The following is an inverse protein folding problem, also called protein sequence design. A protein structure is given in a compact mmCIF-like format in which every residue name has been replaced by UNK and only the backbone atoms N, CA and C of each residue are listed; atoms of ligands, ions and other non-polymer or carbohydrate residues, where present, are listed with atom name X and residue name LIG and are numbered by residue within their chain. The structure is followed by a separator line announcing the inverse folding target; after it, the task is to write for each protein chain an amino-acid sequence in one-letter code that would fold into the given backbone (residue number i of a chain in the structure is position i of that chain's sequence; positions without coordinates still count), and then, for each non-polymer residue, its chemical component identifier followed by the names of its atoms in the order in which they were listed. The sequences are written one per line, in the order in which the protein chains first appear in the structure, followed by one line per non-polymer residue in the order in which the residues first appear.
data_IF_250370586673
#
_entry.id   IF_250370586673
#
_cell.length_a   1.000
_cell.length_b   1.000
_cell.length_c   1.000
_cell.angle_alpha   90.00
_cell.angle_beta   90.00
_cell.angle_gamma   90.00
#
_symmetry.space_group_name_H-M   'P 1'
#
loop_
_entity.id
_entity.type
_entity.pdbx_description
1 polymer ?
#
# COMPACT_ATOMS: atom_id res chain seq x y z
N UNK A 1 -14.70 -12.27 4.14
CA UNK A 1 -13.94 -11.23 5.97
C UNK A 1 -12.36 -10.74 5.07
N UNK A 2 -11.83 -9.51 5.70
CA UNK A 2 -10.79 -8.44 5.42
C UNK A 2 -9.86 -8.83 6.19
N UNK A 3 -8.53 -9.48 5.27
CA UNK A 3 -7.19 -9.68 5.84
C UNK A 3 -6.32 -8.49 6.47
N UNK A 4 -7.28 -7.37 6.71
CA UNK A 4 -6.54 -6.01 6.77
C UNK A 4 -7.13 -5.59 7.93
N UNK A 5 -5.99 -5.37 9.10
CA UNK A 5 -6.30 -4.41 10.07
C UNK A 5 -7.15 -3.24 9.99
N UNK A 6 -7.71 -2.73 11.23
CA UNK A 6 -8.10 -1.16 11.57
C UNK A 6 -6.84 -0.33 11.39
N UNK A 7 -6.89 0.55 11.06
CA UNK A 7 -5.73 1.12 11.38
C UNK A 7 -5.36 1.47 12.85
N UNK A 8 -6.28 1.88 13.83
CA UNK A 8 -5.94 1.48 15.14
C UNK A 8 -5.75 0.51 15.89
N UNK A 9 -6.03 -0.77 15.20
CA UNK A 9 -5.47 -2.04 16.02
C UNK A 9 -4.14 -2.96 15.55
N UNK A 10 -3.93 -2.02 14.33
CA UNK A 10 -2.28 -1.55 14.06
C UNK A 10 -1.59 -0.93 15.03
N UNK A 11 -2.11 0.33 14.96
CA UNK A 11 -1.24 1.31 16.04
C UNK A 11 -1.01 0.89 17.59
N UNK A 12 -2.47 0.37 18.00
CA UNK A 12 -2.52 0.13 19.50
C UNK A 12 -1.38 -1.15 19.54
N UNK A 13 -1.42 -2.58 18.64
CA UNK A 13 -0.30 -3.29 19.01
C UNK A 13 0.93 -3.07 19.05
N UNK A 14 0.97 -1.41 18.26
CA UNK A 14 2.72 -1.54 18.26
C UNK A 14 3.05 -0.55 19.78
N UNK A 15 2.25 -0.06 20.12
CA UNK A 15 2.20 0.52 21.50
C UNK A 15 2.09 -0.75 22.38
N UNK A 16 1.57 -1.30 22.53
CA UNK A 16 1.43 -2.60 23.28
C UNK A 16 2.60 -3.25 23.43
N UNK A 17 3.35 -3.24 21.94
CA UNK A 17 4.84 -4.11 22.00
C UNK A 17 5.73 -2.75 22.94
N UNK A 18 5.42 -1.73 23.67
CA UNK A 18 6.12 -1.08 24.19
C UNK A 18 6.88 0.16 23.62
N UNK A 19 6.28 0.32 22.36
CA UNK A 19 6.65 1.92 21.66
C UNK A 19 6.26 3.07 22.64
N UNK A 20 6.44 4.22 21.64
CA UNK A 20 5.89 5.47 21.72
C UNK A 20 5.88 6.05 20.42
N UNK A 21 4.58 6.01 20.26
CA UNK A 21 4.05 7.33 18.94
C UNK A 21 4.56 8.18 19.21
N UNK A 22 5.16 8.34 17.69
CA UNK A 22 5.48 9.51 17.34
C UNK A 22 5.19 10.46 16.65
N UNK A 23 4.63 9.86 15.45
CA UNK A 23 3.51 10.37 14.00
C UNK A 23 2.67 8.94 14.18
N UNK A 24 1.59 9.39 13.97
CA UNK A 24 0.50 8.78 13.28
C UNK A 24 -0.24 9.23 12.41
N UNK A 25 0.01 9.05 11.01
CA UNK A 25 -0.71 10.03 10.26
C UNK A 25 -1.34 9.19 8.85
N UNK A 26 -2.90 9.58 8.68
CA UNK A 26 -2.81 9.07 7.28
C UNK A 26 -2.32 9.76 5.83
N UNK A 27 -2.08 9.28 5.34
CA UNK A 27 -1.08 9.70 4.09
C UNK A 27 -1.77 9.43 2.74
N UNK A 28 -3.15 8.51 2.79
CA UNK A 28 -3.49 8.20 1.27
C UNK A 28 -3.89 8.78 0.51
N UNK A 29 -4.25 10.06 0.33
CA UNK A 29 -4.61 11.18 -0.33
C UNK A 29 -2.66 11.61 -1.15
N UNK A 30 -1.96 11.58 0.01
CA UNK A 30 -0.65 12.13 -0.28
C UNK A 30 0.21 11.25 -1.49
N UNK A 31 -0.34 10.09 -1.19
CA UNK A 31 0.23 8.54 -1.96
C UNK A 31 -0.71 8.46 -3.21
N UNK A 32 -2.03 8.91 -3.53
CA UNK A 32 -2.93 8.13 -4.03
C UNK A 32 -2.00 8.44 -5.66
N UNK A 33 -1.57 9.83 -5.49
CA UNK A 33 -1.52 10.00 -7.10
C UNK A 33 0.40 9.25 -7.59
N UNK A 34 0.95 9.11 -6.52
CA UNK A 34 2.06 8.33 -6.39
C UNK A 34 1.73 7.00 -7.47
N UNK A 35 0.87 6.22 -6.64
CA UNK A 35 0.29 4.90 -7.05
C UNK A 35 -0.03 5.03 -8.22
N UNK A 36 -1.46 5.74 -8.65
CA UNK A 36 -1.79 6.08 -10.03
C UNK A 36 -0.62 6.10 -11.18
N UNK A 37 0.53 6.65 -11.12
CA UNK A 37 1.56 6.89 -12.13
C UNK A 37 2.28 5.96 -11.82
N UNK A 38 2.53 5.24 -10.91
CA UNK A 38 3.05 3.56 -10.58
C UNK A 38 2.46 2.26 -11.29
N UNK A 39 0.83 2.76 -11.18
CA UNK A 39 0.08 1.83 -11.89
C UNK A 39 -0.14 1.67 -13.44
N UNK A 40 0.08 2.80 -14.06
CA UNK A 40 0.36 3.26 -15.63
C UNK A 40 1.90 2.76 -16.26
N UNK A 41 2.70 3.28 -15.12
CA UNK A 41 4.01 2.99 -15.38
C UNK A 41 4.10 0.91 -15.74
N UNK A 42 2.88 0.56 -15.11
CA UNK A 42 3.58 -0.52 -15.01
C UNK A 42 3.01 -1.60 -16.34
N UNK A 43 3.99 -2.41 -17.26
CA UNK A 43 3.82 -2.78 -18.49
C UNK A 43 2.95 -4.12 -18.43
N UNK A 44 2.21 -4.58 -19.57
CA UNK A 44 1.63 -6.01 -19.52
C UNK A 44 2.92 -6.74 -19.59
N UNK A 45 2.96 -7.83 -19.44
CA UNK A 45 4.41 -8.69 -18.80
C UNK A 45 4.55 -9.20 -20.47
N UNK A 46 4.12 -8.63 -21.44
CA UNK A 46 3.97 -9.66 -22.84
C UNK A 46 4.97 -8.36 -23.42
N UNK A 47 5.54 -6.99 -22.45
CA UNK A 47 6.60 -5.90 -22.75
C UNK A 47 7.03 -5.66 -21.65
N UNK A 48 6.88 -6.44 -20.18
CA UNK A 48 8.15 -6.06 -19.15
C UNK A 48 9.48 -6.14 -19.51
N UNK A 49 10.28 -5.48 -18.58
CA UNK A 49 12.03 -5.37 -18.38
C UNK A 49 12.15 -6.73 -17.97
N UNK A 50 13.26 -8.07 -18.64
CA UNK A 50 13.87 -8.69 -18.03
C UNK A 50 13.92 -8.97 -16.69
N UNK A 51 14.19 -8.08 -15.89
CA UNK A 51 14.14 -7.89 -14.33
C UNK A 51 12.81 -6.70 -14.13
N UNK A 52 11.85 -7.05 -13.94
CA UNK A 52 10.63 -6.32 -13.42
C UNK A 52 9.62 -7.15 -11.89
N UNK A 53 9.02 -6.43 -11.77
CA UNK A 53 7.93 -6.31 -10.92
C UNK A 53 7.10 -8.13 -11.35
N UNK A 54 6.86 -8.19 -12.50
CA UNK A 54 5.78 -8.88 -12.77
C UNK A 54 7.00 -10.54 -12.74
N UNK A 55 7.93 -10.64 -12.32
CA UNK A 55 8.84 -11.95 -12.02
C UNK A 55 8.14 -12.50 -10.31
N UNK A 56 8.11 -11.26 -9.62
CA UNK A 56 7.73 -11.99 -8.34
C UNK A 56 5.79 -11.48 -8.66
N UNK A 57 5.26 -11.02 -9.40
CA UNK A 57 3.51 -10.89 -8.76
C UNK A 57 3.03 -11.31 -10.37
N UNK A 58 3.89 -12.04 -10.90
CA UNK A 58 3.10 -13.20 -12.42
C UNK A 58 3.00 -12.10 -13.16
N UNK A 59 2.34 -12.74 -14.44
CA UNK A 59 0.95 -11.81 -15.34
C UNK A 59 0.08 -11.08 -15.32
N UNK A 60 -0.04 -10.61 -13.32
CA UNK A 60 -1.16 -10.02 -13.21
C UNK A 60 -0.99 -8.68 -12.71
N UNK A 61 0.50 -8.48 -12.40
CA UNK A 61 1.08 -7.34 -12.20
C UNK A 61 0.23 -5.99 -12.05
N UNK A 62 -0.09 -5.39 -13.21
CA UNK A 62 -0.69 -4.62 -14.12
C UNK A 62 -2.14 -4.25 -13.23
N UNK A 63 -3.17 -5.69 -13.47
CA UNK A 63 -4.26 -6.11 -12.76
C UNK A 63 -4.13 -5.08 -11.05
N UNK A 64 -3.17 -5.93 -10.31
CA UNK A 64 -3.13 -5.93 -9.18
C UNK A 64 -2.92 -4.35 -8.83
N UNK A 65 -2.02 -3.47 -9.42
CA UNK A 65 -1.79 -2.23 -9.16
C UNK A 65 -2.71 -1.30 -9.67
N UNK A 66 -3.59 -1.69 -10.53
CA UNK A 66 -5.18 -1.34 -10.68
C UNK A 66 -5.99 -1.17 -9.61
N UNK A 67 -5.73 -2.36 -8.97
CA UNK A 67 -6.84 -2.76 -8.04
C UNK A 67 -6.42 -1.84 -6.72
N UNK A 68 -5.15 -1.82 -6.34
CA UNK A 68 -4.72 -1.14 -5.34
C UNK A 68 -5.44 0.89 -5.28
N UNK A 69 -5.13 1.23 -6.33
CA UNK A 69 -5.43 2.53 -6.43
C UNK A 69 -6.71 2.02 -6.63
N UNK A 70 -7.70 1.53 -6.79
CA UNK A 70 -9.22 1.68 -7.03
C UNK A 70 -9.72 1.60 -5.48
N UNK A 71 -9.12 0.71 -5.13
CA UNK A 71 -9.12 0.64 -3.51
C UNK A 71 -9.03 1.52 -2.38
N UNK A 72 -8.05 2.29 -2.61
CA UNK A 72 -7.16 3.37 -2.31
C UNK A 72 -8.17 4.73 -2.44
N UNK A 73 -8.73 4.30 -3.70
CA UNK A 73 -9.94 6.10 -4.01
C UNK A 73 -11.11 5.66 -3.76
N UNK A 74 -11.39 3.90 -3.49
CA UNK A 74 -12.82 4.27 -3.32
C UNK A 74 -12.62 3.88 -1.63
N UNK A 75 -11.63 4.20 -0.32
CA UNK A 75 -11.76 4.16 0.70
C UNK A 75 -12.23 2.57 1.47
N UNK A 76 -11.27 1.82 0.26
CA UNK A 76 -12.05 -0.11 1.25
C UNK A 76 -10.31 0.18 1.96
N UNK A 77 -9.25 0.79 1.36
CA UNK A 77 -7.97 0.67 1.96
C UNK A 77 -7.52 2.24 2.30
N UNK A 78 -6.15 2.10 2.84
CA UNK A 78 -5.74 3.65 3.25
C UNK A 78 -4.13 2.77 3.77
N UNK A 79 -3.51 3.60 3.38
CA UNK A 79 -2.31 4.28 3.87
C UNK A 79 -1.42 4.98 5.16
N UNK A 80 -1.10 4.62 5.75
CA UNK A 80 -0.68 5.38 7.46
C UNK A 80 1.10 5.12 7.27
N UNK A 81 1.26 6.82 7.68
CA UNK A 81 2.71 6.59 7.97
C UNK A 81 2.47 6.46 9.68
N UNK A 82 3.34 6.09 10.25
CA UNK A 82 3.93 5.83 11.91
C UNK A 82 5.21 6.15 12.19
N UNK A 83 5.38 6.95 13.06
CA UNK A 83 6.74 6.80 13.25
C UNK A 83 7.06 6.75 14.54
N UNK A 84 7.61 5.58 15.32
CA UNK A 84 7.81 5.11 16.97
C UNK A 84 9.09 5.23 17.20
N UNK A 85 8.95 5.67 18.96
CA UNK A 85 10.54 5.32 19.35
C UNK A 85 10.24 4.31 20.46
N UNK A 86 11.87 3.46 20.33
CA UNK A 86 12.03 2.72 21.65
C UNK A 86 11.94 2.99 22.92
#
# INVERSE_FOLDING_TARGET
MSFLWPAEAIRNSILEAGFIENIWKNVTTQYLEEYRVTAEKTRDSMQSSTLGVHLLLGNEAKLMRKNVVDNLSKGLISVYQGVFKK
#
